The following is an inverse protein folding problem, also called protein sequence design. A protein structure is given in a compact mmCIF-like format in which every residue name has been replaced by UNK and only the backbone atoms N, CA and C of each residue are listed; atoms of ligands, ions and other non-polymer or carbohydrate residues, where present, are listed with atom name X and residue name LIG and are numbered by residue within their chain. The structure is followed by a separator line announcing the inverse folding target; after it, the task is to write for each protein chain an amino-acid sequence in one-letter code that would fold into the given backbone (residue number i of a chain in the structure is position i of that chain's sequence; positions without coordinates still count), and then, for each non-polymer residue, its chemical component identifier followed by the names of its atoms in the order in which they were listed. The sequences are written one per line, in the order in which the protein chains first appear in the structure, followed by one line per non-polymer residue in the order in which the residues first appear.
data_IF_639486366080
#
_entry.id   IF_639486366080
#
_cell.length_a   1.000
_cell.length_b   1.000
_cell.length_c   1.000
_cell.angle_alpha   90.00
_cell.angle_beta   90.00
_cell.angle_gamma   90.00
#
_symmetry.space_group_name_H-M   'P 1'
#
loop_
_entity.id
_entity.type
_entity.pdbx_description
1 polymer ?
#
# COMPACT_ATOMS: atom_id res chain seq x y z
N UNK A 1 16.68 70.77 -51.36
CA UNK A 1 15.16 69.77 -51.71
C UNK A 1 15.81 68.64 -51.09
N UNK A 2 15.00 68.26 -49.94
CA UNK A 2 15.87 67.30 -49.22
C UNK A 2 15.13 65.96 -49.16
N UNK A 3 14.83 64.67 -49.64
CA UNK A 3 13.61 63.90 -49.79
C UNK A 3 14.48 62.90 -48.30
N UNK A 4 13.62 63.30 -47.25
CA UNK A 4 13.47 62.09 -46.23
C UNK A 4 12.90 60.93 -46.28
N UNK A 5 13.32 59.60 -46.53
CA UNK A 5 12.44 58.21 -46.44
C UNK A 5 11.97 57.86 -45.33
N UNK A 6 11.13 57.87 -44.60
CA UNK A 6 10.81 57.33 -43.45
C UNK A 6 10.72 55.39 -43.74
N UNK A 7 11.61 54.72 -43.09
CA UNK A 7 11.54 53.21 -43.02
C UNK A 7 10.29 52.80 -41.87
N UNK A 8 9.28 52.36 -42.01
CA UNK A 8 8.76 51.79 -41.44
C UNK A 8 9.53 50.24 -40.95
N UNK A 9 9.70 50.13 -39.86
CA UNK A 9 10.18 48.86 -39.13
C UNK A 9 8.73 47.66 -38.56
N UNK A 10 7.84 47.37 -39.10
CA UNK A 10 7.22 46.58 -38.56
C UNK A 10 8.03 45.25 -37.63
N UNK A 11 7.65 45.44 -36.16
CA UNK A 11 8.26 44.59 -35.39
C UNK A 11 6.78 43.43 -35.27
N UNK A 12 7.04 42.23 -35.66
CA UNK A 12 6.57 41.24 -35.69
C UNK A 12 6.48 40.78 -34.35
N UNK A 13 4.87 41.21 -33.55
CA UNK A 13 5.22 40.34 -32.13
C UNK A 13 5.04 38.77 -32.18
N UNK A 14 5.77 37.83 -32.15
CA UNK A 14 5.59 36.89 -32.05
C UNK A 14 4.99 36.58 -30.40
N UNK A 15 3.60 36.30 -30.21
CA UNK A 15 2.78 35.69 -29.08
C UNK A 15 3.28 34.52 -28.80
N UNK A 16 4.42 33.80 -27.72
CA UNK A 16 4.64 32.50 -27.50
C UNK A 16 3.48 32.78 -26.43
N UNK A 17 2.28 31.72 -27.05
CA UNK A 17 1.75 30.89 -26.02
C UNK A 17 1.78 29.47 -25.53
N UNK A 18 2.51 30.29 -24.33
CA UNK A 18 3.16 28.99 -23.14
C UNK A 18 1.52 28.73 -22.95
N UNK A 19 1.57 27.40 -23.95
CA UNK A 19 0.69 26.04 -23.40
C UNK A 19 1.04 25.71 -21.81
N UNK A 20 0.81 26.02 -21.16
CA UNK A 20 0.55 25.76 -19.56
C UNK A 20 -0.50 24.29 -19.46
N UNK A 21 -0.07 23.34 -19.78
CA UNK A 21 -0.82 21.67 -20.05
C UNK A 21 -1.61 21.51 -18.82
N UNK A 22 -2.59 22.34 -18.46
CA UNK A 22 -2.86 21.12 -17.05
C UNK A 22 -2.60 19.92 -17.40
N UNK A 23 -1.98 19.52 -16.26
CA UNK A 23 -2.34 17.65 -15.87
C UNK A 23 -3.01 17.30 -16.08
N UNK A 24 -3.80 16.73 -16.95
CA UNK A 24 -5.22 16.77 -16.86
C UNK A 24 -4.65 14.75 -16.22
N UNK A 25 -5.55 14.66 -14.64
CA UNK A 25 -5.42 13.25 -13.63
C UNK A 25 -6.90 12.86 -14.01
N UNK A 26 -6.70 11.74 -13.45
CA UNK A 26 -7.87 10.61 -13.72
C UNK A 26 -8.33 10.18 -12.76
N UNK A 27 -9.63 9.67 -12.19
CA UNK A 27 -9.92 9.18 -10.58
C UNK A 27 -10.47 7.89 -11.28
N UNK A 28 -9.94 6.46 -11.02
CA UNK A 28 -9.75 5.54 -11.08
C UNK A 28 -10.59 4.24 -9.94
N UNK A 29 -11.26 3.88 -10.79
CA UNK A 29 -11.92 3.22 -9.70
C UNK A 29 -12.21 2.05 -10.11
N UNK A 30 -12.53 1.18 -9.01
CA UNK A 30 -12.72 -0.66 -9.09
C UNK A 30 -13.79 -1.03 -8.16
N UNK A 31 -14.24 -2.43 -8.39
CA UNK A 31 -15.15 -2.72 -7.15
C UNK A 31 -14.38 -4.60 -6.65
N UNK A 32 -14.30 -4.95 -5.57
CA UNK A 32 -14.01 -5.49 -4.97
C UNK A 32 -14.86 -6.77 -4.94
N UNK A 33 -14.36 -8.54 -4.91
CA UNK A 33 -15.31 -9.21 -4.46
C UNK A 33 -14.57 -10.29 -4.30
N UNK A 34 -15.14 -10.73 -2.34
CA UNK A 34 -14.26 -11.52 -2.02
C UNK A 34 -15.28 -12.73 -1.81
N UNK A 35 -15.14 -13.91 -1.96
CA UNK A 35 -15.20 -15.35 -1.78
C UNK A 35 -14.70 -15.85 -0.80
N UNK A 36 -15.05 -16.72 0.04
CA UNK A 36 -14.43 -17.84 1.13
C UNK A 36 -14.76 -19.36 0.11
N UNK A 37 -13.49 -19.92 -0.06
CA UNK A 37 -13.51 -21.26 -0.51
C UNK A 37 -13.64 -21.93 0.45
N UNK A 38 -14.98 -22.11 1.03
CA UNK A 38 -15.32 -23.69 1.78
C UNK A 38 -16.07 -24.65 1.19
N UNK A 39 -16.35 -25.58 2.04
CA UNK A 39 -16.97 -26.89 1.24
C UNK A 39 -18.42 -26.73 1.76
N UNK A 40 -19.18 -25.56 2.08
CA UNK A 40 -20.49 -25.60 2.47
C UNK A 40 -20.29 -23.95 2.06
N UNK A 41 -21.09 -24.19 0.49
CA UNK A 41 -21.98 -22.65 0.15
C UNK A 41 -21.06 -21.39 -0.11
N UNK A 42 -20.41 -21.03 -0.90
CA UNK A 42 -19.47 -19.56 -0.86
C UNK A 42 -20.19 -17.85 -0.22
N UNK A 43 -19.70 -17.94 0.84
CA UNK A 43 -20.50 -16.97 1.95
C UNK A 43 -20.02 -15.71 1.43
N UNK A 44 -20.37 -14.58 0.90
CA UNK A 44 -19.70 -13.27 0.85
C UNK A 44 -18.88 -12.62 2.19
N UNK A 45 -17.43 -12.84 1.86
CA UNK A 45 -16.42 -12.05 3.37
C UNK A 45 -16.70 -10.46 2.92
N UNK A 46 -16.65 -9.62 4.02
CA UNK A 46 -16.33 -8.62 3.84
C UNK A 46 -15.28 -8.15 3.06
N UNK A 47 -15.08 -7.35 1.91
CA UNK A 47 -14.30 -6.73 0.99
C UNK A 47 -13.54 -5.43 1.44
N UNK A 48 -13.65 -5.48 2.55
CA UNK A 48 -12.21 -4.46 3.19
C UNK A 48 -10.98 -4.86 3.09
N UNK A 49 -10.37 -3.80 2.96
CA UNK A 49 -8.76 -4.09 3.44
C UNK A 49 -7.75 -4.65 1.87
N UNK A 50 -8.32 -4.77 0.88
CA UNK A 50 -7.37 -4.92 0.00
C UNK A 50 -7.40 -3.75 -0.90
N UNK A 51 -5.44 -4.29 -1.06
CA UNK A 51 -4.70 -2.80 -1.39
C UNK A 51 -4.82 -2.71 -3.36
N UNK A 52 -5.01 -2.29 -3.36
CA UNK A 52 -4.46 -1.91 -5.21
C UNK A 52 -3.78 -1.09 -5.65
N UNK A 53 -2.73 -1.03 -6.27
CA UNK A 53 -2.05 0.48 -6.51
C UNK A 53 -1.41 -0.21 -8.12
N UNK A 54 -1.22 0.73 -8.85
CA UNK A 54 -0.72 1.29 -9.47
C UNK A 54 0.44 1.89 -10.21
N UNK A 55 1.42 0.83 -10.69
CA UNK A 55 3.01 1.10 -11.11
C UNK A 55 3.61 1.82 -12.43
N UNK A 56 3.81 3.16 -12.43
CA UNK A 56 4.17 3.44 -13.75
C UNK A 56 5.05 2.44 -14.76
N UNK A 57 4.70 2.08 -16.17
CA UNK A 57 5.62 1.08 -16.34
C UNK A 57 6.51 2.00 -17.45
N UNK A 58 6.38 3.26 -17.78
CA UNK A 58 7.50 3.86 -18.21
C UNK A 58 8.16 5.61 -16.80
N UNK A 59 9.53 4.62 -16.81
CA UNK A 59 10.32 5.97 -15.92
C UNK A 59 10.14 6.89 -15.85
N UNK A 60 9.83 7.69 -16.60
CA UNK A 60 10.14 9.15 -17.13
C UNK A 60 8.77 9.56 -16.16
N UNK A 61 7.79 8.95 -16.04
CA UNK A 61 6.25 9.72 -15.77
C UNK A 61 6.42 9.57 -13.23
N UNK A 62 7.76 8.41 -13.79
CA UNK A 62 7.04 8.30 -11.79
C UNK A 62 7.22 9.34 -10.87
N UNK A 63 6.88 9.65 -10.37
CA UNK A 63 6.27 10.86 -9.51
C UNK A 63 5.74 9.02 -7.96
N UNK A 64 7.08 9.60 -7.68
CA UNK A 64 7.17 9.22 -6.27
C UNK A 64 6.57 9.47 -4.86
N UNK A 65 6.49 8.40 -4.30
CA UNK A 65 5.03 8.78 -3.09
C UNK A 65 6.25 9.18 -2.33
N UNK A 66 6.38 10.97 -1.44
CA UNK A 66 7.32 11.17 -0.33
C UNK A 66 6.43 10.35 0.80
N UNK A 67 8.42 10.36 1.27
CA UNK A 67 8.63 9.21 2.59
C UNK A 67 8.07 10.27 3.84
N UNK A 68 7.08 8.96 4.81
CA UNK A 68 6.68 10.09 6.18
C UNK A 68 6.98 9.28 7.37
N UNK A 69 6.35 9.93 8.15
CA UNK A 69 6.09 9.12 9.69
C UNK A 69 5.00 8.50 9.98
N UNK A 70 5.35 7.25 10.20
CA UNK A 70 4.15 6.28 10.33
C UNK A 70 3.79 5.38 11.51
N UNK A 71 2.82 5.20 12.51
CA UNK A 71 2.77 4.32 13.85
C UNK A 71 1.88 3.02 13.45
N UNK A 72 2.61 2.05 13.94
CA UNK A 72 2.07 1.01 14.66
C UNK A 72 1.70 0.25 15.82
N UNK A 73 0.68 0.76 16.44
CA UNK A 73 1.08 0.61 17.84
C UNK A 73 0.37 -0.99 18.71
N UNK A 74 0.69 -0.68 19.31
CA UNK A 74 0.55 -2.19 20.45
C UNK A 74 0.35 -1.80 21.16
N UNK A 75 -1.14 -2.43 21.40
CA UNK A 75 -2.13 -2.04 22.34
C UNK A 75 -3.30 -3.48 22.35
N UNK A 76 -3.60 -3.65 23.87
CA UNK A 76 -4.53 -4.89 23.77
C UNK A 76 -4.10 -6.27 23.23
N UNK A 77 -2.74 -6.74 23.14
CA UNK A 77 -2.54 -7.66 23.15
C UNK A 77 -2.72 -7.36 21.12
N UNK A 78 -2.84 -6.61 20.39
CA UNK A 78 -2.62 -6.31 19.01
C UNK A 78 -2.29 -5.31 18.22
N UNK A 79 -1.96 -5.59 16.58
CA UNK A 79 -1.20 -3.84 16.65
C UNK A 79 -2.33 -3.33 15.87
N UNK A 80 -2.18 -2.07 16.09
CA UNK A 80 -3.23 -0.75 15.72
C UNK A 80 -2.77 0.07 14.81
N UNK A 81 -3.02 0.33 13.76
CA UNK A 81 -3.85 -0.61 12.41
C UNK A 81 -3.01 -1.69 11.84
N UNK A 82 -3.87 -2.61 12.04
CA UNK A 82 -3.70 -3.95 11.44
C UNK A 82 -3.22 -3.93 10.21
N UNK A 83 -3.28 -3.34 8.99
CA UNK A 83 -2.68 -2.93 7.88
C UNK A 83 -2.43 -1.59 7.85
N UNK A 84 -1.23 -1.77 7.17
CA UNK A 84 -0.69 0.02 6.75
C UNK A 84 -0.13 -0.16 5.91
N UNK A 85 -0.57 0.92 4.95
CA UNK A 85 0.41 1.01 3.58
C UNK A 85 0.91 2.86 3.36
N UNK A 86 2.31 2.14 3.46
CA UNK A 86 3.06 3.46 3.67
C UNK A 86 4.20 4.00 2.17
N UNK A 87 4.83 4.93 1.69
CA UNK A 87 5.64 5.18 0.45
C UNK A 87 7.11 4.64 0.84
N UNK A 88 7.55 3.58 -0.01
CA UNK A 88 8.67 3.29 0.27
C UNK A 88 9.50 4.52 0.77
N UNK A 89 10.56 4.03 1.75
CA UNK A 89 11.89 5.08 2.57
C UNK A 89 11.01 5.52 3.84
N UNK A 90 9.32 5.29 3.95
CA UNK A 90 8.95 6.01 5.41
C UNK A 90 9.56 5.29 6.49
N UNK A 91 9.45 6.09 7.78
CA UNK A 91 9.98 5.33 9.02
C UNK A 91 8.51 4.85 9.79
N UNK A 92 8.60 3.69 10.46
CA UNK A 92 7.61 3.46 11.15
C UNK A 92 7.65 2.93 12.38
N UNK A 93 6.93 3.80 13.21
CA UNK A 93 7.61 3.45 14.89
C UNK A 93 6.51 2.39 15.33
N UNK A 94 6.91 1.68 16.44
CA UNK A 94 6.39 0.24 17.30
C UNK A 94 6.41 0.67 18.65
N UNK A 95 5.38 1.85 19.08
CA UNK A 95 4.88 1.78 20.59
C UNK A 95 4.49 0.98 21.11
N UNK A 96 4.74 0.23 22.33
CA UNK A 96 4.84 -0.68 23.28
C UNK A 96 3.56 0.22 24.33
N UNK A 97 2.16 0.27 24.44
CA UNK A 97 1.49 0.84 24.92
C UNK A 97 0.37 -0.02 25.90
N UNK A 98 1.09 -1.10 26.45
CA UNK A 98 0.34 -2.50 26.69
C UNK A 98 1.26 -2.53 28.05
N UNK A 99 1.10 -3.24 29.38
CA UNK A 99 1.65 -2.72 30.96
C UNK A 99 2.75 -3.92 30.80
N UNK A 100 3.01 -4.54 29.48
CA UNK A 100 3.66 -5.93 29.80
C UNK A 100 4.74 -5.89 28.66
N UNK A 101 5.71 -6.80 27.98
CA UNK A 101 6.91 -7.06 26.88
C UNK A 101 5.94 -7.04 25.76
N UNK A 102 6.58 -6.64 24.71
CA UNK A 102 6.16 -7.28 23.40
C UNK A 102 7.61 -7.36 22.71
N UNK A 103 7.44 -8.09 21.65
CA UNK A 103 8.13 -8.24 20.33
C UNK A 103 8.09 -8.00 19.00
N UNK A 104 8.54 -6.94 18.15
CA UNK A 104 8.02 -6.90 17.36
C UNK A 104 8.97 -7.64 16.01
N UNK A 105 8.84 -8.33 15.27
CA UNK A 105 9.78 -8.85 14.31
C UNK A 105 8.78 -8.92 12.54
N UNK A 106 9.78 -8.93 11.58
CA UNK A 106 9.16 -9.46 10.22
C UNK A 106 10.52 -10.11 9.36
N UNK A 107 10.02 -11.75 8.93
CA UNK A 107 11.28 -12.25 8.58
C UNK A 107 10.80 -12.77 7.26
N UNK A 108 9.25 -12.64 6.29
CA UNK A 108 8.96 -12.48 4.91
C UNK A 108 9.35 -11.69 4.23
N UNK A 109 9.30 -11.40 2.70
CA UNK A 109 9.40 -10.49 1.92
C UNK A 109 8.84 -9.24 2.49
N UNK A 110 9.03 -8.28 1.59
CA UNK A 110 9.86 -6.90 2.09
C UNK A 110 10.92 -6.53 3.25
N UNK A 111 10.62 -5.85 4.08
CA UNK A 111 11.53 -5.57 5.40
C UNK A 111 11.46 -6.31 6.54
N UNK A 112 12.90 -6.92 6.31
CA UNK A 112 13.10 -7.91 7.63
C UNK A 112 14.08 -6.99 8.50
N UNK A 113 13.01 -7.29 10.19
CA UNK A 113 13.94 -7.12 11.17
C UNK A 113 13.47 -7.97 12.42
N UNK A 114 14.10 -7.64 13.26
CA UNK A 114 13.74 -8.31 14.48
C UNK A 114 14.09 -7.29 15.68
N UNK A 115 13.35 -6.36 16.22
CA UNK A 115 13.34 -5.24 17.36
C UNK A 115 13.32 -6.04 18.84
N UNK A 116 13.63 -7.08 19.06
CA UNK A 116 14.06 -8.16 20.08
C UNK A 116 12.73 -7.51 21.11
N UNK A 117 12.48 -7.67 22.57
CA UNK A 117 11.73 -7.59 23.60
C UNK A 117 12.03 -6.28 23.92
N UNK A 118 10.87 -5.34 24.17
CA UNK A 118 10.56 -4.21 25.21
C UNK A 118 9.60 -4.34 25.71
N UNK A 119 9.35 -3.16 26.95
CA UNK A 119 8.87 -2.85 27.66
C UNK A 119 7.42 -1.55 27.73
N UNK A 120 6.61 -1.74 28.02
CA UNK A 120 5.64 -0.39 28.27
C UNK A 120 5.95 0.67 28.05
N UNK A 121 5.92 1.76 27.64
CA UNK A 121 6.46 3.27 27.14
C UNK A 121 7.49 3.14 26.05
N UNK A 122 7.65 1.92 25.66
CA UNK A 122 9.13 2.04 25.16
C UNK A 122 8.37 2.43 23.36
N UNK A 123 9.15 2.97 22.21
CA UNK A 123 9.00 2.97 21.29
C UNK A 123 10.52 2.81 20.16
N UNK A 124 10.27 2.07 19.50
CA UNK A 124 10.78 1.58 18.33
C UNK A 124 10.57 1.66 16.93
N UNK A 125 11.77 2.35 16.07
CA UNK A 125 11.28 3.03 14.80
C UNK A 125 11.85 1.78 13.40
N UNK A 126 11.36 1.64 12.30
CA UNK A 126 11.96 1.09 11.83
C UNK A 126 11.97 1.85 10.39
N UNK A 127 12.82 1.99 9.28
CA UNK A 127 12.40 2.22 8.14
C UNK A 127 12.51 1.44 7.19
N UNK A 128 10.82 1.38 6.16
CA UNK A 128 10.88 0.93 4.89
C UNK A 128 11.58 0.69 3.69
N UNK A 129 12.85 0.53 3.71
CA UNK A 129 13.47 1.32 2.36
C UNK A 129 13.59 -0.11 1.20
N UNK A 130 12.71 -0.95 1.80
CA UNK A 130 12.38 -2.49 0.75
C UNK A 130 10.89 -2.49 0.05
N UNK A 131 10.99 -2.33 -1.18
CA UNK A 131 9.32 -2.55 -1.44
C UNK A 131 8.50 -4.15 -1.20
N UNK A 132 7.40 -3.45 -0.89
CA UNK A 132 6.70 -5.22 -1.13
C UNK A 132 5.89 -5.06 0.69
N UNK A 133 5.32 -6.37 0.86
CA UNK A 133 4.91 -6.64 1.58
C UNK A 133 5.67 -7.48 3.29
N UNK A 134 5.43 -6.64 4.03
CA UNK A 134 6.27 -7.31 5.46
C UNK A 134 5.25 -7.86 6.67
N UNK A 135 5.09 -8.76 6.42
CA UNK A 135 3.94 -9.56 7.95
C UNK A 135 4.67 -9.03 8.81
N UNK A 136 4.31 -8.64 9.76
CA UNK A 136 4.68 -7.95 11.20
C UNK A 136 3.81 -8.83 12.00
N UNK A 137 4.93 -9.77 13.33
CA UNK A 137 4.39 -10.44 14.07
C UNK A 137 5.00 -9.95 15.87
N UNK A 138 4.22 -10.88 16.79
CA UNK A 138 4.99 -10.60 18.18
C UNK A 138 5.69 -12.35 17.85
N UNK A 139 6.41 -12.03 18.80
CA UNK A 139 7.09 -13.40 19.02
C UNK A 139 6.69 -14.46 20.47
N UNK A 140 6.11 -13.49 21.34
CA UNK A 140 5.59 -14.13 22.19
C UNK A 140 3.77 -14.17 22.41
N UNK A 141 3.14 -13.29 21.43
CA UNK A 141 1.56 -13.16 21.50
C UNK A 141 1.53 -13.86 20.32
N UNK A 142 1.26 -15.06 20.27
CA UNK A 142 0.82 -15.76 18.34
C UNK A 142 -0.12 -14.84 18.14
N UNK A 143 -1.40 -14.57 18.44
CA UNK A 143 -2.72 -14.14 17.75
C UNK A 143 -1.81 -12.20 17.16
N UNK A 144 -1.01 -11.76 17.67
CA UNK A 144 -0.45 -10.77 17.28
C UNK A 144 -0.09 -10.58 15.74
N UNK A 145 -0.73 -10.26 14.70
CA UNK A 145 -0.51 -10.02 13.38
C UNK A 145 -0.31 -8.75 12.82
N UNK A 146 0.33 -8.36 11.93
CA UNK A 146 -0.02 -6.91 11.06
C UNK A 146 0.76 -7.05 9.81
N UNK A 147 0.29 -6.15 8.82
CA UNK A 147 1.31 -6.16 7.59
C UNK A 147 1.22 -4.18 7.15
N UNK A 148 2.57 -4.26 6.91
CA UNK A 148 2.98 -2.95 6.29
C UNK A 148 3.52 -3.29 4.79
N UNK A 149 3.06 -2.75 4.39
CA UNK A 149 3.15 -2.33 2.38
C UNK A 149 3.95 -1.25 2.34
N UNK A 150 4.63 -1.08 1.72
CA UNK A 150 6.03 0.14 1.18
C UNK A 150 5.95 -0.08 -0.24
N UNK A 151 5.40 0.87 -0.66
CA UNK A 151 5.19 1.20 -2.23
C UNK A 151 5.85 2.28 -2.77
N UNK A 152 6.18 2.00 -3.86
CA UNK A 152 7.02 3.16 -4.59
C UNK A 152 6.25 4.67 -5.09
N UNK A 153 5.42 3.83 -5.73
CA UNK A 153 4.53 4.43 -6.47
C UNK A 153 3.30 5.20 -5.64
N UNK A 154 2.60 6.34 -5.79
CA UNK A 154 1.36 6.91 -5.22
C UNK A 154 0.14 6.61 -5.29
N UNK A 155 0.23 6.25 -6.30
CA UNK A 155 -1.12 5.08 -6.53
C UNK A 155 -1.26 4.71 -6.08
N UNK A 156 -2.17 4.44 -4.96
CA UNK A 156 -2.68 3.34 -4.04
C UNK A 156 -4.35 3.36 -3.35
N UNK A 157 -4.40 2.51 -3.35
CA UNK A 157 -5.78 2.81 -2.22
C UNK A 157 -6.34 1.29 -1.76
N UNK A 158 -6.94 0.93 -0.67
CA UNK A 158 -7.33 0.59 0.19
C UNK A 158 -9.08 0.37 0.16
N UNK A 159 -9.56 -0.81 -0.37
CA UNK A 159 -11.05 -1.33 -0.35
C UNK A 159 -11.45 -0.87 0.95
N UNK A 160 -12.83 -0.17 0.70
CA UNK A 160 -13.81 0.47 1.76
C UNK A 160 -14.59 -1.17 2.23
N UNK A 161 -15.66 -0.85 3.42
CA UNK A 161 -16.50 -2.13 3.69
C UNK A 161 -17.58 -2.77 2.50
N UNK A 162 -17.70 -1.65 2.06
CA UNK A 162 -18.33 -2.18 0.31
C UNK A 162 -17.25 -2.70 -1.09
N UNK A 163 -16.11 -3.06 -0.64
CA UNK A 163 -15.02 -3.34 -2.09
C UNK A 163 -14.91 -2.15 -2.54
N UNK A 164 -15.22 -1.17 -2.47
CA UNK A 164 -15.04 -0.10 -3.24
C UNK A 164 -13.16 0.35 -3.63
N UNK A 165 -12.83 0.80 -4.74
CA UNK A 165 -11.45 1.22 -4.66
C UNK A 165 -11.68 2.33 -5.58
N UNK A 166 -10.88 3.29 -4.93
CA UNK A 166 -10.97 4.79 -5.37
C UNK A 166 -9.62 5.36 -5.22
N UNK A 167 -9.38 5.38 -6.56
CA UNK A 167 -7.37 5.96 -6.94
C UNK A 167 -7.87 7.71 -7.32
N UNK A 168 -7.34 8.78 -6.72
CA UNK A 168 -7.20 9.88 -6.91
C UNK A 168 -6.49 10.39 -7.38
N UNK A 169 -5.87 11.18 -9.14
CA UNK A 169 -5.29 11.93 -9.16
C UNK A 169 -4.37 11.52 -10.00
N UNK A 170 -4.42 10.07 -10.85
CA UNK A 170 -3.88 9.46 -11.04
C UNK A 170 -3.39 10.15 -12.76
N UNK A 171 -2.14 10.56 -13.22
CA UNK A 171 -2.02 10.75 -14.98
C UNK A 171 -2.71 9.80 -16.05
N UNK A 172 -3.11 10.28 -16.89
CA UNK A 172 -2.87 9.60 -18.23
C UNK A 172 -1.97 8.66 -18.69
N UNK A 173 -2.01 7.70 -18.68
CA UNK A 173 -0.75 6.20 -18.83
C UNK A 173 -0.84 4.72 -19.09
N UNK A 174 0.49 4.22 -19.14
CA UNK A 174 0.34 2.64 -19.01
C UNK A 174 0.80 2.45 -17.76
N UNK A 175 0.05 1.54 -16.76
CA UNK A 175 0.89 1.21 -15.17
C UNK A 175 0.02 -0.50 -15.32
N UNK A 176 1.30 -0.69 -14.42
CA UNK A 176 1.24 -2.16 -14.01
C UNK A 176 0.43 -2.54 -12.74
N UNK A 177 -1.17 -2.71 -12.82
CA UNK A 177 -2.03 -2.76 -11.57
C UNK A 177 -1.49 -4.14 -10.52
N UNK A 178 -1.22 -4.11 -9.75
CA UNK A 178 -0.98 -5.14 -9.01
C UNK A 178 -2.19 -5.20 -7.48
N UNK A 179 -2.53 -6.51 -6.81
CA UNK A 179 -3.47 -6.23 -6.06
C UNK A 179 -2.81 -7.37 -4.68
N UNK A 180 -2.92 -7.26 -3.83
CA UNK A 180 -3.01 -7.38 -2.51
C UNK A 180 -4.21 -7.42 -1.60
N UNK A 181 -4.66 -9.50 -0.67
CA UNK A 181 -5.16 -9.31 0.31
C UNK A 181 -4.98 -10.33 1.16
N UNK A 182 -4.68 -10.11 2.33
CA UNK A 182 -4.98 -11.15 3.33
C UNK A 182 -5.83 -12.40 2.68
N UNK A 183 -5.13 -13.64 3.52
CA UNK A 183 -5.28 -14.69 3.09
C UNK A 183 -5.86 -15.20 1.65
N UNK A 184 -5.28 -14.44 0.47
CA UNK A 184 -5.51 -14.75 -0.72
C UNK A 184 -3.86 -15.21 -1.14
N UNK A 185 -3.63 -16.79 -1.93
CA UNK A 185 -2.31 -16.60 -2.17
C UNK A 185 -2.00 -16.07 -3.09
N UNK A 186 -1.04 -16.09 -3.40
CA UNK A 186 0.11 -15.23 -3.75
C UNK A 186 0.35 -15.91 -5.75
N UNK A 187 -0.41 -16.92 -5.74
CA UNK A 187 -0.17 -17.30 -7.14
C UNK A 187 -1.60 -16.37 -8.03
N UNK A 188 -2.69 -16.61 -6.91
CA UNK A 188 -3.66 -15.61 -7.52
C UNK A 188 -3.67 -14.37 -7.30
N UNK A 189 -3.17 -13.62 -6.32
CA UNK A 189 -2.91 -12.27 -6.54
C UNK A 189 -1.64 -11.72 -7.79
N UNK A 190 -0.58 -12.85 -7.99
CA UNK A 190 0.01 -12.23 -9.17
C UNK A 190 -0.68 -12.88 -10.43
N UNK A 191 -1.78 -13.35 -10.47
CA UNK A 191 -2.56 -13.88 -11.86
C UNK A 191 -3.60 -12.78 -11.93
N UNK A 192 -3.33 -11.60 -11.23
CA UNK A 192 -4.15 -10.68 -11.59
C UNK A 192 -3.41 -9.39 -11.47
N UNK A 193 -2.08 -9.56 -11.40
CA UNK A 193 -1.47 -8.21 -12.20
C UNK A 193 -1.22 -8.24 -13.96
N UNK A 194 -1.45 -7.15 -14.00
CA UNK A 194 -2.26 -6.61 -15.15
C UNK A 194 -1.61 -5.15 -15.83
N UNK A 195 -1.21 -5.38 -17.41
CA UNK A 195 -0.86 -3.44 -17.79
C UNK A 195 -2.60 -3.31 -18.01
N UNK A 196 -2.80 -1.79 -17.58
CA UNK A 196 -4.26 -1.23 -17.02
C UNK A 196 -3.35 0.24 -18.52
N UNK A 197 -4.62 0.75 -19.10
CA UNK A 197 -4.40 2.31 -19.08
C UNK A 197 -5.43 3.30 -18.52
N UNK A 198 -4.39 4.35 -18.48
CA UNK A 198 -5.46 5.58 -17.68
C UNK A 198 -5.70 6.34 -18.43
N UNK A 199 -6.81 6.48 -18.52
CA UNK A 199 -7.39 7.73 -19.47
C UNK A 199 -7.54 9.25 -18.82
N UNK A 200 -7.98 10.24 -19.53
CA UNK A 200 -7.77 11.75 -18.73
C UNK A 200 -9.08 11.86 -18.37
N UNK A 201 -9.52 11.41 -18.33
CA UNK A 201 -10.99 11.67 -17.02
C UNK A 201 -11.10 10.56 -16.23
N UNK A 202 -11.83 9.43 -16.23
CA UNK A 202 -12.10 8.40 -15.36
C UNK A 202 -12.02 7.01 -16.01
N UNK A 203 -11.37 6.09 -15.27
CA UNK A 203 -11.20 4.90 -15.54
C UNK A 203 -11.81 3.91 -14.43
N UNK A 204 -12.55 2.99 -14.78
CA UNK A 204 -13.17 1.80 -14.24
C UNK A 204 -12.34 0.62 -14.66
N UNK A 205 -11.63 -0.01 -14.08
CA UNK A 205 -10.77 -1.02 -14.09
C UNK A 205 -12.06 -2.16 -13.73
N UNK A 206 -13.03 -2.56 -13.31
CA UNK A 206 -14.20 -3.22 -13.09
C UNK A 206 -14.11 -4.13 -11.53
N UNK A 207 -14.83 -5.17 -12.20
CA UNK A 207 -14.34 -5.81 -10.75
C UNK A 207 -13.19 -6.87 -10.33
N UNK A 208 -12.46 -7.08 -9.12
CA UNK A 208 -11.60 -7.73 -8.74
C UNK A 208 -12.17 -8.77 -8.13
N UNK A 209 -12.22 -10.31 -8.32
CA UNK A 209 -12.49 -11.20 -7.19
C UNK A 209 -11.30 -12.61 -7.29
N UNK A 210 -11.99 -11.97 -5.45
CA UNK A 210 -10.55 -12.65 -4.71
C UNK A 210 -11.34 -13.99 -3.90
N UNK A 211 -10.51 -15.00 -4.49
CA UNK A 211 -10.90 -16.52 -3.06
C UNK A 211 -9.96 -16.49 -2.39
N UNK A 212 -10.72 -16.23 -1.00
CA UNK A 212 -10.17 -16.29 0.67
C UNK A 212 -9.94 -17.77 0.91
N UNK A 213 -8.74 -18.27 0.63
CA UNK A 213 -7.94 -19.95 1.09
C UNK A 213 -7.89 -20.17 2.38
N UNK A 214 -8.07 -19.85 3.68
CA UNK A 214 -8.52 -20.07 4.84
C UNK A 214 -6.79 -19.79 5.05
N UNK A 215 -5.86 -19.50 4.44
CA UNK A 215 -3.99 -19.52 5.12
C UNK A 215 -4.48 -18.15 5.96
N UNK A 216 -5.10 -18.47 7.32
CA UNK A 216 -5.20 -17.94 7.94
C UNK A 216 -3.64 -17.46 8.72
N UNK A 217 -4.09 -16.29 9.70
CA UNK A 217 -2.35 -16.04 10.21
C UNK A 217 -1.42 -16.55 10.64
N UNK A 218 -1.49 -18.01 10.60
CA UNK A 218 -1.25 -18.96 11.38
C UNK A 218 0.41 -19.16 11.00
N UNK A 219 1.43 -18.45 11.83
CA UNK A 219 2.45 -17.99 11.73
C UNK A 219 3.40 -18.68 12.77
N UNK A 220 4.52 -18.68 12.63
CA UNK A 220 5.70 -19.73 13.28
C UNK A 220 6.06 -18.29 14.26
N UNK A 221 6.83 -18.81 15.34
CA UNK A 221 7.58 -17.69 16.29
C UNK A 221 9.00 -17.22 15.47
N UNK A 222 9.94 -16.60 15.61
CA UNK A 222 11.20 -15.82 14.97
C UNK A 222 12.08 -17.20 14.84
N UNK A 223 11.83 -18.20 15.51
CA UNK A 223 12.99 -19.05 15.73
C UNK A 223 12.45 -20.46 14.06
N UNK A 224 10.80 -20.48 14.12
CA UNK A 224 10.26 -20.88 12.88
C UNK A 224 9.78 -22.48 13.89
N UNK A 225 9.43 -21.91 14.59
CA UNK A 225 8.62 -23.30 15.48
C UNK A 225 7.22 -22.60 16.34
N UNK A 226 6.57 -23.63 16.49
CA UNK A 226 5.27 -23.22 17.03
C UNK A 226 5.46 -22.63 18.22
N UNK A 227 4.40 -21.52 18.41
CA UNK A 227 4.56 -20.90 19.96
C UNK A 227 3.78 -22.05 20.70
N UNK A 228 4.31 -21.79 22.14
CA UNK A 228 4.10 -22.31 23.13
C UNK A 228 2.65 -22.51 23.81
N UNK A 229 1.65 -23.04 24.25
CA UNK A 229 0.12 -22.73 24.71
C UNK A 229 0.45 -21.93 25.63
N UNK A 230 -0.10 -20.75 25.66
CA UNK A 230 -0.22 -20.16 26.97
C UNK A 230 -0.68 -21.00 28.17
N UNK A 231 -0.15 -21.29 29.34
CA UNK A 231 0.03 -21.98 29.80
C UNK A 231 -0.93 -21.50 31.22
N UNK A 232 -1.55 -20.11 30.98
CA UNK A 232 -2.49 -18.90 31.90
C UNK A 232 -1.41 -17.95 32.98
N UNK A 233 0.11 -17.59 32.18
CA UNK A 233 0.30 -16.78 33.50
C UNK A 233 0.11 -15.90 32.96
N UNK A 234 -0.54 -15.17 34.61
CA UNK A 234 -0.73 -14.13 34.10
C UNK A 234 0.72 -13.47 34.78
N UNK A 235 0.96 -12.64 34.18
CA UNK A 235 1.80 -11.05 34.11
C UNK A 235 0.85 -10.32 34.25
#
# INVERSE_FOLDING_TARGET
MLSISVRFFAALLVLLCSRTGLSQSADVVAHVEISRATKQKASHVQSSGVVVWLSPIASDSATSARPGHFRLIQKDKSFNPHLLVVPLGSSVDFPNMDPFFHNVFSQFNGKRFDLGLYEEGSDKTVRFDHEGVSYIFCNIHPQMSAVVIALATPYVAVSNAQGNIELHNVPPDAYEMRVWAEGVNAKELNALTRRVHIGSSHTDLGVIQLTENGAGNAHKNKYGEDYFPDRGSTY
#
